data_IF_718576811497
#
_entry.id   IF_718576811497
#
_cell.length_a   1.000
_cell.length_b   1.000
_cell.length_c   1.000
_cell.angle_alpha   90.00
_cell.angle_beta   90.00
_cell.angle_gamma   90.00
#
_symmetry.space_group_name_H-M   'P 1'
#
loop_
_entity.id
_entity.type
_entity.pdbx_description
1 polymer ?
#
# COMPACT_ATOMS: atom_id res chain seq x y z
N UNK A 1 12.32 19.05 24.52
CA UNK A 1 11.04 19.94 23.74
C UNK A 1 10.00 19.79 23.60
N UNK A 2 8.50 20.55 24.05
CA UNK A 2 7.13 20.11 23.24
C UNK A 2 7.07 20.04 22.27
N UNK A 3 6.64 18.72 21.84
CA UNK A 3 6.19 18.42 20.86
C UNK A 3 4.73 18.58 20.58
N UNK A 4 4.44 19.47 19.86
CA UNK A 4 2.69 19.42 19.84
C UNK A 4 2.37 18.42 19.57
N UNK A 5 0.82 17.76 19.45
CA UNK A 5 0.14 16.37 18.99
C UNK A 5 0.42 17.00 17.43
N UNK A 6 0.50 17.81 16.73
CA UNK A 6 0.46 17.92 15.50
C UNK A 6 1.60 17.14 14.48
N UNK A 7 2.71 16.98 14.98
CA UNK A 7 3.75 16.86 13.87
C UNK A 7 3.54 15.15 14.16
N UNK A 8 2.84 14.84 15.09
CA UNK A 8 2.61 13.03 15.33
C UNK A 8 1.64 12.92 14.67
N UNK A 9 0.62 13.58 14.37
CA UNK A 9 -0.82 13.28 13.19
C UNK A 9 -0.26 13.09 11.77
N UNK A 10 0.79 14.16 11.36
CA UNK A 10 1.31 14.18 9.93
C UNK A 10 2.07 13.26 10.03
N UNK A 11 2.89 13.04 10.84
CA UNK A 11 3.88 11.66 10.56
C UNK A 11 2.78 10.42 10.32
N UNK A 12 1.52 10.28 11.04
CA UNK A 12 0.36 8.90 11.21
C UNK A 12 -0.16 8.78 9.70
N UNK A 13 -0.48 9.99 9.37
CA UNK A 13 -1.37 10.87 8.09
C UNK A 13 -1.02 9.90 7.39
N UNK A 14 0.43 10.85 6.85
CA UNK A 14 1.25 10.37 5.84
C UNK A 14 1.50 8.97 5.65
N UNK A 15 1.86 7.90 6.76
CA UNK A 15 2.30 6.79 6.60
C UNK A 15 0.91 6.12 6.11
N UNK A 16 -0.08 6.44 6.89
CA UNK A 16 -1.27 5.20 6.20
C UNK A 16 -1.48 5.91 4.19
N UNK A 17 -1.36 6.92 4.10
CA UNK A 17 -1.12 7.44 2.91
C UNK A 17 -0.37 6.57 2.06
N UNK A 18 0.68 6.39 2.13
CA UNK A 18 1.66 5.52 1.91
C UNK A 18 1.69 3.97 1.94
N UNK A 19 0.81 3.49 3.06
CA UNK A 19 0.65 2.18 3.61
C UNK A 19 -0.60 1.66 2.41
N UNK A 20 -1.84 2.85 2.11
CA UNK A 20 -2.79 2.67 1.64
C UNK A 20 -2.16 2.38 0.16
N UNK A 21 -1.53 3.38 -0.89
CA UNK A 21 -0.60 3.44 -1.94
C UNK A 21 0.06 2.16 -2.00
N UNK A 22 1.04 1.51 -1.26
CA UNK A 22 1.74 0.16 -1.16
C UNK A 22 0.43 -1.27 -1.33
N UNK A 23 -0.41 -1.19 -0.96
CA UNK A 23 -1.45 -2.13 -1.07
C UNK A 23 -2.26 -2.02 -1.84
N UNK A 24 -2.65 -0.56 -2.22
CA UNK A 24 -3.09 -0.44 -4.02
C UNK A 24 -2.50 -1.23 -4.88
N UNK A 25 -0.51 -0.56 -4.67
CA UNK A 25 0.04 -1.08 -6.04
C UNK A 25 -0.02 -2.96 -5.85
N UNK A 26 -0.08 -3.34 -4.70
CA UNK A 26 0.10 -4.92 -4.62
C UNK A 26 -1.03 -5.64 -5.55
N UNK A 27 -2.26 -4.85 -5.20
CA UNK A 27 -3.54 -5.58 -5.72
C UNK A 27 -3.02 -5.07 -6.99
N UNK A 28 -3.35 -3.79 -7.57
CA UNK A 28 -3.37 -3.18 -8.96
C UNK A 28 -2.39 -3.81 -10.05
N UNK A 29 -1.44 -3.94 -9.73
CA UNK A 29 0.25 -4.07 -10.34
C UNK A 29 0.28 -5.75 -10.94
N UNK A 30 0.19 -6.03 -9.96
CA UNK A 30 -0.08 -7.98 -9.99
C UNK A 30 -1.04 -8.14 -11.32
N UNK A 31 -2.69 -8.20 -10.67
CA UNK A 31 -4.02 -8.10 -11.81
C UNK A 31 -3.28 -7.98 -13.25
N UNK A 32 -2.74 -6.33 -13.55
CA UNK A 32 -2.33 -6.42 -15.09
C UNK A 32 -1.28 -7.01 -15.56
N UNK A 33 -0.48 -7.27 -14.60
CA UNK A 33 0.22 -8.44 -15.32
C UNK A 33 -0.17 -10.41 -15.68
N UNK A 34 -1.19 -10.24 -14.52
CA UNK A 34 -1.82 -11.87 -14.68
C UNK A 34 -2.37 -11.54 -16.09
N UNK A 35 -3.23 -10.54 -16.27
CA UNK A 35 -4.31 -10.18 -17.12
C UNK A 35 -3.84 -10.06 -18.89
N UNK A 36 -2.31 -9.61 -18.66
CA UNK A 36 -1.67 -9.41 -19.73
C UNK A 36 -0.81 -10.90 -20.27
N UNK A 37 -0.50 -11.79 -19.07
CA UNK A 37 -0.14 -13.17 -19.43
C UNK A 37 -1.29 -14.05 -19.95
N UNK A 38 -2.52 -14.02 -19.63
CA UNK A 38 -3.55 -14.53 -20.33
C UNK A 38 -4.27 -14.35 -21.19
N UNK A 39 -3.87 -13.08 -21.32
CA UNK A 39 -4.77 -12.38 -22.81
C UNK A 39 -4.20 -13.30 -24.49
N UNK A 40 -2.78 -13.62 -24.41
CA UNK A 40 -3.00 -14.48 -25.76
C UNK A 40 -3.82 -16.21 -25.52
N UNK A 41 -4.43 -16.90 -24.32
CA UNK A 41 -5.18 -17.64 -24.22
C UNK A 41 -6.14 -17.13 -24.33
N UNK A 42 -6.74 -15.73 -23.99
CA UNK A 42 -8.37 -15.35 -23.63
C UNK A 42 -9.04 -15.05 -25.14
N UNK A 43 -8.16 -15.00 -26.32
CA UNK A 43 -8.29 -14.54 -27.55
C UNK A 43 -9.14 -16.33 -28.17
N UNK A 44 -10.68 -15.87 -28.04
CA UNK A 44 -11.16 -17.17 -29.04
C UNK A 44 -11.21 -17.03 -30.37
N UNK A 45 -10.47 -17.84 -31.04
CA UNK A 45 -10.68 -17.62 -32.47
C UNK A 45 -12.06 -17.88 -32.77
N UNK A 46 -13.49 -18.72 -32.01
CA UNK A 46 -14.40 -18.70 -33.17
C UNK A 46 -15.24 -17.77 -32.88
N UNK A 47 -14.95 -16.64 -32.19
CA UNK A 47 -15.86 -14.90 -32.21
C UNK A 47 -14.89 -13.88 -33.15
N UNK A 48 -14.02 -14.71 -33.49
CA UNK A 48 -13.25 -13.37 -34.33
C UNK A 48 -13.80 -13.68 -36.11
N UNK A 49 -14.22 -12.50 -36.60
CA UNK A 49 -14.25 -12.64 -38.34
C UNK A 49 -13.61 -13.59 -39.19
N UNK A 50 -14.06 -14.19 -40.23
CA UNK A 50 -13.05 -15.67 -40.57
C UNK A 50 -12.04 -14.79 -41.64
N UNK A 51 -12.03 -13.25 -41.76
CA UNK A 51 -10.92 -13.02 -42.46
C UNK A 51 -9.92 -12.07 -41.64
N UNK A 52 -10.06 -12.07 -40.23
CA UNK A 52 -9.11 -11.53 -39.46
C UNK A 52 -8.91 -12.35 -38.20
N UNK A 53 -9.40 -13.79 -38.58
CA UNK A 53 -8.68 -15.31 -37.32
C UNK A 53 -7.40 -15.74 -37.77
N UNK A 54 -7.11 -15.96 -39.42
CA UNK A 54 -5.61 -16.03 -39.02
C UNK A 54 -4.61 -15.04 -38.95
N UNK A 55 -4.46 -13.98 -38.84
CA UNK A 55 -3.81 -13.02 -38.65
C UNK A 55 -3.76 -12.89 -37.15
N UNK A 56 -5.01 -12.60 -36.24
CA UNK A 56 -4.78 -12.63 -34.74
C UNK A 56 -3.96 -13.89 -34.14
N UNK A 57 -4.81 -15.20 -34.81
CA UNK A 57 -3.80 -16.51 -34.88
C UNK A 57 -2.13 -16.17 -34.75
N UNK A 58 -2.24 -15.60 -36.23
CA UNK A 58 -0.27 -15.31 -36.08
C UNK A 58 0.10 -14.51 -34.68
N UNK A 59 -0.36 -13.60 -34.67
CA UNK A 59 -0.14 -12.48 -33.48
C UNK A 59 0.43 -13.21 -32.45
N UNK A 60 -1.40 -13.86 -31.66
CA UNK A 60 -1.18 -14.83 -30.46
C UNK A 60 -0.07 -15.56 -30.48
N UNK A 61 0.36 -16.00 -31.56
CA UNK A 61 1.32 -17.33 -31.78
C UNK A 61 2.52 -16.79 -31.57
N UNK A 62 3.05 -15.61 -32.30
CA UNK A 62 4.62 -15.22 -32.12
C UNK A 62 4.65 -14.05 -30.88
N UNK A 63 4.03 -13.48 -30.25
CA UNK A 63 4.09 -12.29 -29.22
C UNK A 63 3.35 -13.33 -28.48
N UNK A 64 2.78 -14.85 -27.90
CA UNK A 64 2.09 -14.91 -26.58
C UNK A 64 3.13 -15.32 -25.49
N UNK A 65 4.59 -15.71 -26.32
CA UNK A 65 5.68 -15.83 -25.19
C UNK A 65 6.16 -14.67 -24.51
N UNK A 66 6.19 -14.18 -25.41
CA UNK A 66 6.30 -12.19 -24.99
C UNK A 66 5.73 -11.41 -24.09
N UNK A 67 4.02 -12.01 -24.47
CA UNK A 67 3.31 -11.65 -23.36
C UNK A 67 3.07 -12.19 -21.62
N UNK A 68 3.61 -13.02 -21.84
CA UNK A 68 3.95 -14.42 -20.36
C UNK A 68 5.19 -13.36 -19.58
N UNK A 69 5.85 -13.41 -20.56
CA UNK A 69 7.42 -12.95 -20.10
C UNK A 69 7.39 -11.18 -19.45
N UNK A 70 6.27 -10.85 -20.34
CA UNK A 70 6.39 -9.32 -20.00
C UNK A 70 5.08 -9.14 -18.75
N UNK A 71 4.25 -10.00 -19.00
CA UNK A 71 3.14 -9.95 -17.63
C UNK A 71 3.70 -10.50 -16.44
N UNK A 72 4.44 -11.54 -16.60
CA UNK A 72 5.71 -12.01 -15.46
C UNK A 72 6.23 -10.92 -14.73
N UNK A 73 6.92 -10.08 -15.78
CA UNK A 73 7.95 -9.62 -14.96
C UNK A 73 7.19 -8.32 -13.94
N UNK A 74 5.92 -7.56 -14.81
CA UNK A 74 5.23 -6.48 -14.10
C UNK A 74 4.36 -7.56 -12.84
N UNK A 75 4.38 -8.70 -12.70
CA UNK A 75 3.69 -8.90 -11.21
C UNK A 75 4.80 -9.38 -10.89
N UNK A 76 5.46 -9.86 -10.88
CA UNK A 76 7.14 -9.33 -10.04
C UNK A 76 7.15 -7.92 -9.12
N UNK A 77 7.39 -7.31 -10.52
CA UNK A 77 7.68 -5.71 -9.98
C UNK A 77 6.89 -5.14 -8.61
N UNK A 78 4.87 -5.63 -9.47
CA UNK A 78 4.01 -4.94 -8.90
C UNK A 78 4.56 -5.84 -7.60
N UNK A 79 4.82 -6.89 -6.98
CA UNK A 79 4.49 -7.57 -5.41
C UNK A 79 6.17 -7.17 -4.69
N UNK A 80 6.98 -6.83 -5.83
CA UNK A 80 8.59 -6.32 -5.06
C UNK A 80 8.29 -4.39 -4.68
N UNK A 81 7.66 -3.53 -5.47
CA UNK A 81 7.33 -2.20 -5.32
C UNK A 81 6.27 -2.33 -4.42
N UNK A 82 5.66 -2.91 -4.47
CA UNK A 82 4.50 -3.09 -3.22
C UNK A 82 4.73 -3.33 -1.91
N UNK A 83 5.83 -4.27 -1.95
CA UNK A 83 5.78 -4.65 -0.67
C UNK A 83 7.10 -4.00 0.26
N UNK A 84 7.65 -3.11 -0.66
CA UNK A 84 8.83 -2.29 -0.28
C UNK A 84 8.23 -0.94 -0.01
N UNK A 85 7.31 -0.41 -0.57
CA UNK A 85 6.53 0.74 -0.32
C UNK A 85 5.72 0.40 1.21
N UNK A 86 4.84 -0.08 1.63
CA UNK A 86 4.06 -1.26 2.23
C UNK A 86 5.06 -1.33 3.57
N UNK A 87 6.58 -2.07 3.81
CA UNK A 87 7.43 -1.79 4.72
C UNK A 87 7.87 -0.06 4.99
N UNK A 88 8.11 0.63 3.74
CA UNK A 88 8.44 1.90 4.10
C UNK A 88 7.72 2.57 5.11
N UNK A 89 6.13 2.29 4.68
CA UNK A 89 5.24 3.09 5.04
C UNK A 89 4.98 3.02 6.93
N UNK A 90 5.76 1.78 7.44
CA UNK A 90 5.28 1.72 8.92
C UNK A 90 6.50 2.35 9.70
N UNK A 91 7.44 2.85 9.19
CA UNK A 91 8.46 4.16 9.77
C UNK A 91 7.41 5.25 10.48
N UNK A 92 6.90 6.17 9.14
CA UNK A 92 6.06 7.03 9.63
C UNK A 92 5.00 6.99 10.70
N UNK A 93 4.33 5.65 10.51
CA UNK A 93 3.35 5.12 11.52
C UNK A 93 3.92 5.08 12.69
N UNK A 94 5.23 4.45 12.97
CA UNK A 94 6.16 4.39 14.21
C UNK A 94 6.32 4.93 15.10
N UNK A 95 6.31 6.36 14.21
CA UNK A 95 7.21 7.41 14.50
C UNK A 95 5.84 8.26 14.78
N UNK A 96 4.57 8.58 14.50
CA UNK A 96 3.91 9.20 14.78
C UNK A 96 2.87 8.76 15.66
N UNK A 97 2.75 7.08 15.89
CA UNK A 97 2.27 6.62 17.03
C UNK A 97 3.02 6.60 18.31
N UNK A 98 4.72 6.86 18.39
CA UNK A 98 5.82 7.24 19.56
C UNK A 98 5.13 8.69 19.97
N UNK A 99 5.22 9.40 19.27
CA UNK A 99 4.96 10.94 19.27
C UNK A 99 3.74 11.14 20.10
N UNK A 100 2.35 11.02 19.44
CA UNK A 100 1.25 11.14 19.58
C UNK A 100 1.19 10.29 21.13
N UNK A 101 1.90 9.57 21.30
CA UNK A 101 1.57 8.56 23.13
C UNK A 101 2.61 9.88 24.02
N UNK A 102 3.72 9.79 23.87
CA UNK A 102 4.24 10.73 24.87
C UNK A 102 3.32 12.14 25.17
N UNK A 103 2.89 12.79 23.79
CA UNK A 103 2.01 14.00 24.52
C UNK A 103 0.79 14.13 25.04
N UNK A 104 0.50 12.49 24.95
CA UNK A 104 -0.62 11.78 25.71
C UNK A 104 -0.62 12.11 27.47
N UNK A 105 1.00 11.09 27.56
CA UNK A 105 1.64 11.43 29.01
C UNK A 105 1.50 12.55 29.61
N UNK A 106 1.82 13.44 28.92
CA UNK A 106 2.42 14.88 29.72
C UNK A 106 0.86 15.29 30.40
N UNK A 107 -0.05 14.92 29.85
CA UNK A 107 -1.64 15.12 30.41
C UNK A 107 -2.18 14.32 31.79
N UNK A 108 -1.43 13.31 32.39
CA UNK A 108 -1.90 12.72 33.23
C UNK A 108 -0.78 11.89 34.28
N UNK A 109 -0.75 12.11 35.49
CA UNK A 109 -2.11 12.22 36.00
C UNK A 109 -1.41 13.73 37.24
N UNK A 110 -2.02 14.66 37.06
CA UNK A 110 -1.54 15.90 38.19
C UNK A 110 -2.75 16.43 38.93
N UNK A 111 -3.49 15.56 39.12
CA UNK A 111 -4.54 16.01 40.03
C UNK A 111 -5.22 15.30 41.06
N UNK A 112 -4.49 14.67 41.88
CA UNK A 112 -4.70 14.68 43.45
C UNK A 112 -4.05 15.58 44.41
N UNK A 113 -4.12 16.31 44.53
CA UNK A 113 -3.57 17.15 45.54
C UNK A 113 -3.98 17.27 46.82
N UNK A 114 -3.70 16.06 47.87
CA UNK A 114 -3.96 16.24 48.84
C UNK A 114 -4.21 17.35 49.82
N UNK A 115 -5.62 17.09 50.15
CA UNK A 115 -6.23 18.05 50.73
C UNK A 115 -5.54 18.68 52.07
N UNK A 116 -4.54 19.69 52.33
CA UNK A 116 -4.06 20.25 53.92
C UNK A 116 -5.13 20.58 54.85
N UNK A 117 -5.90 20.01 55.26
CA UNK A 117 -6.67 20.57 56.53
C UNK A 117 -5.87 20.24 57.67
N UNK A 118 -4.64 20.56 57.88
CA UNK A 118 -5.13 21.90 58.52
C UNK A 118 -5.40 22.05 60.02
N UNK A 119 -5.23 21.73 61.23
CA UNK A 119 -5.42 21.79 62.58
C UNK A 119 -5.60 23.29 62.60
N UNK A 120 -7.40 23.31 63.14
CA UNK A 120 -7.36 24.39 63.94
C UNK A 120 -7.87 24.35 65.21
N UNK A 121 -7.38 24.29 66.70
CA UNK A 121 -7.61 24.60 67.46
C UNK A 121 -8.45 23.98 68.48
#
# INVERSE_FOLDING_TARGET
MRFGRAPGFVALTYGLILLAAGITVLLVVPSWGNWLADYPASVNPATLPPEAAPMIRGWVTLFGPLFAQVGGYIQAAGYFVGSLITLLSLVPIGVGTALLREAGREKGPSAVSPSPMAGRH
#
